data_IF_438954457015
#
_entry.id   IF_438954457015
#
_cell.length_a   1.000
_cell.length_b   1.000
_cell.length_c   1.000
_cell.angle_alpha   90.00
_cell.angle_beta   90.00
_cell.angle_gamma   90.00
#
_symmetry.space_group_name_H-M   'P 1'
#
loop_
_entity.id
_entity.type
_entity.pdbx_description
1 polymer ?
#
# COMPACT_ATOMS: atom_id res chain seq x y z
N UNK A 1 32.77 9.95 -17.80
CA UNK A 1 32.42 9.33 -17.19
C UNK A 1 31.03 10.40 -16.82
N UNK A 2 29.59 9.81 -17.07
CA UNK A 2 28.60 10.73 -17.29
C UNK A 2 28.09 9.78 -15.60
N UNK A 3 27.44 10.69 -14.50
CA UNK A 3 27.54 10.75 -13.53
C UNK A 3 25.63 10.49 -13.89
N UNK A 4 25.00 9.54 -13.46
CA UNK A 4 23.31 9.03 -13.90
C UNK A 4 23.16 9.19 -12.50
N UNK A 5 23.01 10.63 -12.14
CA UNK A 5 21.57 10.99 -10.98
C UNK A 5 20.40 10.69 -11.29
N UNK A 6 20.43 9.44 -10.06
CA UNK A 6 19.10 8.66 -9.63
C UNK A 6 18.00 9.26 -9.93
N UNK A 7 17.00 9.64 -10.96
CA UNK A 7 16.12 10.15 -9.73
C UNK A 7 15.07 9.45 -9.10
N UNK A 8 15.33 10.50 -8.30
CA UNK A 8 14.29 9.81 -7.08
C UNK A 8 13.57 10.54 -6.52
N UNK A 9 12.08 9.67 -6.79
CA UNK A 9 11.02 10.29 -6.81
C UNK A 9 10.29 11.13 -5.42
N UNK A 10 9.94 12.66 -5.53
CA UNK A 10 10.04 13.30 -4.39
C UNK A 10 8.56 12.87 -3.77
N UNK A 11 8.50 12.69 -2.60
CA UNK A 11 7.12 12.18 -2.21
C UNK A 11 6.09 13.56 -2.61
N UNK A 12 5.02 12.81 -3.24
CA UNK A 12 4.30 14.55 -3.60
C UNK A 12 2.67 14.51 -2.20
N UNK A 13 2.91 13.98 -1.64
CA UNK A 13 2.28 13.74 -0.62
C UNK A 13 2.61 14.06 1.04
N UNK A 14 2.09 15.36 1.40
CA UNK A 14 2.33 15.83 2.63
C UNK A 14 1.43 15.46 3.64
N UNK A 15 0.39 14.82 3.46
CA UNK A 15 -0.65 14.44 3.97
C UNK A 15 -1.04 12.85 3.66
N UNK A 16 -1.79 12.06 4.71
CA UNK A 16 -1.61 10.79 4.70
C UNK A 16 -3.17 10.84 3.77
N UNK A 17 -2.76 9.61 2.86
CA UNK A 17 -3.42 9.28 2.14
C UNK A 17 -4.68 8.58 2.43
N UNK A 18 -6.20 7.67 1.80
CA UNK A 18 -6.62 6.74 2.22
C UNK A 18 -6.71 5.71 1.26
N UNK A 19 -7.19 4.81 1.44
CA UNK A 19 -6.67 3.89 0.20
C UNK A 19 -7.89 3.93 -0.72
N UNK A 20 -9.34 4.89 0.21
CA UNK A 20 -10.33 4.79 -0.88
C UNK A 20 -10.05 6.35 -1.41
N UNK A 21 -8.95 7.17 -1.67
CA UNK A 21 -8.82 7.87 -2.74
C UNK A 21 -7.97 7.45 -3.70
N UNK A 22 -7.58 6.26 -3.84
CA UNK A 22 -6.39 6.01 -4.44
C UNK A 22 -7.55 4.42 -5.22
N UNK A 23 -7.25 4.16 -6.37
CA UNK A 23 -7.85 3.06 -7.33
C UNK A 23 -6.35 2.59 -7.98
N UNK A 24 -7.26 0.84 -8.05
CA UNK A 24 -6.01 -0.14 -8.18
C UNK A 24 -6.27 -0.20 -10.11
N UNK A 25 -5.34 0.09 -10.79
CA UNK A 25 -5.24 -0.27 -12.29
C UNK A 25 -4.58 -1.26 -12.63
N UNK A 26 -5.02 -1.40 -13.67
CA UNK A 26 -4.53 -3.34 -14.56
C UNK A 26 -3.27 -2.35 -15.69
N UNK A 27 -2.61 -3.44 -16.36
CA UNK A 27 -1.64 -3.22 -16.89
C UNK A 27 -2.18 -2.47 -18.66
N UNK A 28 -3.67 -2.42 -18.67
CA UNK A 28 -4.59 -1.24 -19.77
C UNK A 28 -4.65 -0.30 -19.04
N UNK A 29 -4.39 -0.04 -17.83
CA UNK A 29 -4.89 1.25 -17.47
C UNK A 29 -6.20 1.31 -16.49
N UNK A 30 -6.94 0.08 -16.41
CA UNK A 30 -8.45 -0.09 -16.44
C UNK A 30 -8.13 -0.02 -15.13
N UNK A 31 -9.21 0.76 -13.98
CA UNK A 31 -9.63 0.68 -12.80
C UNK A 31 -10.27 -0.79 -12.56
N UNK A 32 -9.74 -1.12 -11.28
CA UNK A 32 -10.23 -2.46 -10.82
C UNK A 32 -11.85 -1.88 -9.54
N UNK A 33 -13.03 -2.69 -9.82
CA UNK A 33 -13.69 -2.16 -9.17
C UNK A 33 -13.83 -3.33 -7.76
N UNK A 34 -13.25 -4.43 -7.64
CA UNK A 34 -13.60 -4.70 -6.22
C UNK A 34 -11.80 -5.84 -6.93
N UNK A 35 -10.62 -5.32 -6.03
CA UNK A 35 -9.52 -5.91 -6.35
C UNK A 35 -9.10 -6.84 -5.18
N UNK A 36 -8.96 -8.28 -5.69
CA UNK A 36 -8.37 -8.88 -4.61
C UNK A 36 -6.98 -8.55 -3.89
N UNK A 37 -5.84 -9.44 -3.39
CA UNK A 37 -4.98 -9.67 -2.33
C UNK A 37 -3.92 -9.95 -4.16
N UNK A 38 -3.95 -10.81 -4.94
CA UNK A 38 -3.37 -10.39 -6.06
C UNK A 38 -3.15 -9.27 -7.14
N UNK A 39 -4.29 -8.69 -6.74
CA UNK A 39 -4.28 -7.55 -7.94
C UNK A 39 -3.37 -6.39 -7.09
N UNK A 40 -3.20 -6.58 -6.17
CA UNK A 40 -2.65 -5.59 -4.52
C UNK A 40 -1.10 -5.48 -5.41
N UNK A 41 -0.31 -6.57 -5.80
CA UNK A 41 1.11 -6.63 -6.22
C UNK A 41 0.92 -6.57 -7.40
N UNK A 42 -0.17 -6.79 -8.39
CA UNK A 42 -0.05 -7.35 -9.94
C UNK A 42 -0.07 -5.69 -10.59
N UNK A 43 -1.18 -4.97 -10.19
CA UNK A 43 -1.51 -3.71 -10.67
C UNK A 43 -0.94 -2.60 -9.76
N UNK A 44 -1.34 -1.12 -10.11
CA UNK A 44 -0.65 -0.39 -10.07
C UNK A 44 -1.58 1.13 -9.45
N UNK A 45 -1.16 1.52 -8.26
CA UNK A 45 -2.03 2.25 -7.26
C UNK A 45 -1.81 4.59 -7.89
N UNK A 46 -3.44 4.83 -8.63
CA UNK A 46 -3.04 6.26 -8.79
C UNK A 46 -3.94 6.88 -8.19
N UNK A 47 -3.98 7.81 -8.24
CA UNK A 47 -5.63 9.17 -7.57
C UNK A 47 -6.12 8.60 -9.11
N UNK A 48 -7.49 8.81 -8.85
CA UNK A 48 -8.61 8.77 -10.04
C UNK A 48 -8.31 9.60 -11.01
N UNK A 49 -7.89 11.06 -10.66
CA UNK A 49 -7.90 12.22 -11.47
C UNK A 49 -6.32 12.10 -12.38
N UNK A 50 -5.00 11.35 -11.82
CA UNK A 50 -3.64 11.60 -11.90
C UNK A 50 -3.44 10.48 -13.09
N UNK A 51 -2.44 10.17 -14.15
CA UNK A 51 -1.51 9.35 -14.80
C UNK A 51 -0.28 8.92 -14.40
N UNK A 52 0.32 9.90 -13.18
CA UNK A 52 1.05 9.29 -12.87
C UNK A 52 0.77 8.30 -11.32
N UNK A 53 1.77 7.17 -11.14
CA UNK A 53 1.51 6.16 -10.13
C UNK A 53 1.76 6.95 -8.81
N UNK A 54 0.92 6.32 -7.35
CA UNK A 54 0.69 7.06 -6.38
C UNK A 54 2.13 6.74 -5.82
N UNK A 55 3.31 7.63 -4.92
CA UNK A 55 4.32 7.41 -4.53
C UNK A 55 3.91 8.12 -2.92
N UNK A 56 3.79 7.90 -1.48
CA UNK A 56 3.66 8.12 -0.06
C UNK A 56 3.21 6.95 0.78
N UNK A 57 2.51 7.48 1.79
CA UNK A 57 1.70 6.85 3.19
C UNK A 57 0.58 6.54 2.49
N UNK A 58 -0.01 5.52 2.67
CA UNK A 58 -1.70 5.51 2.86
C UNK A 58 -2.12 4.18 3.92
N UNK A 59 -3.29 4.46 4.37
CA UNK A 59 -3.94 3.76 5.58
C UNK A 59 -5.51 3.53 4.78
N UNK A 60 -5.77 2.20 5.18
CA UNK A 60 -7.70 1.69 5.22
C UNK A 60 -7.93 2.06 6.16
N UNK A 61 -8.98 2.98 5.88
CA UNK A 61 -9.67 3.35 7.22
C UNK A 61 -11.21 2.81 7.09
N UNK A 62 -11.74 2.38 7.98
CA UNK A 62 -13.40 2.27 8.23
C UNK A 62 -14.02 3.55 8.42
N UNK A 63 -15.92 3.44 7.76
CA UNK A 63 -16.42 4.43 8.66
C UNK A 63 -16.37 5.27 9.51
N UNK A 64 -16.06 4.61 10.96
CA UNK A 64 -15.96 5.19 11.75
C UNK A 64 -14.51 5.99 12.31
N UNK A 65 -13.67 5.57 11.27
CA UNK A 65 -11.97 5.89 10.86
C UNK A 65 -11.26 5.27 11.83
N UNK A 66 -11.35 3.94 12.08
CA UNK A 66 -10.80 2.67 12.74
C UNK A 66 -9.33 2.73 11.18
N UNK A 67 -8.40 2.43 11.88
CA UNK A 67 -7.18 1.78 10.69
C UNK A 67 -7.33 0.20 10.58
N UNK A 68 -7.68 -0.09 9.31
CA UNK A 68 -7.17 -1.79 9.29
C UNK A 68 -5.87 -2.19 8.90
N UNK A 69 -5.07 -0.71 7.63
CA UNK A 69 -4.38 -1.69 7.22
C UNK A 69 -3.42 -0.28 6.90
N UNK A 70 -1.88 0.21 6.86
CA UNK A 70 -1.54 0.92 6.94
C UNK A 70 -0.11 0.34 5.99
N UNK A 71 0.34 1.17 4.82
CA UNK A 71 1.87 0.68 4.11
C UNK A 71 2.20 1.94 3.20
N UNK A 72 3.61 1.98 2.98
CA UNK A 72 4.04 2.52 1.47
C UNK A 72 3.76 2.37 0.20
N UNK A 73 3.70 3.25 -0.69
CA UNK A 73 3.61 2.61 -2.17
C UNK A 73 4.85 3.52 -3.17
N UNK A 74 5.37 3.01 -3.41
CA UNK A 74 6.75 3.14 -4.63
C UNK A 74 6.40 3.24 -6.22
N UNK A 75 6.43 4.60 -6.76
CA UNK A 75 5.62 4.04 -8.07
C UNK A 75 4.14 3.20 -8.25
N UNK A 76 3.31 3.28 -7.74
CA UNK A 76 2.08 3.25 -7.64
C UNK A 76 1.87 1.26 -6.72
N UNK A 77 3.53 1.00 -6.11
CA UNK A 77 3.72 -0.26 -6.16
C UNK A 77 3.92 -0.47 -4.20
N UNK A 78 3.13 -1.80 -3.77
CA UNK A 78 3.26 -1.38 -2.47
C UNK A 78 4.90 -1.80 -2.13
N UNK A 79 5.40 -0.64 -0.70
CA UNK A 79 6.93 -1.29 -0.51
C UNK A 79 7.03 -1.07 0.73
N UNK A 80 8.20 -1.85 1.34
CA UNK A 80 8.63 -1.50 2.69
C UNK A 80 7.26 -2.71 3.46
N UNK A 81 7.13 -1.47 4.62
CA UNK A 81 6.49 -2.56 5.78
C UNK A 81 5.30 -1.85 5.82
N UNK A 82 4.35 -3.41 5.80
CA UNK A 82 2.80 -3.08 5.84
C UNK A 82 2.53 -3.47 7.54
N UNK A 83 1.43 -2.99 7.47
CA UNK A 83 0.91 -3.51 8.86
C UNK A 83 -0.37 -3.60 8.75
N UNK A 84 -1.57 -4.23 9.33
CA UNK A 84 -2.90 -4.87 9.14
C UNK A 84 -3.16 -4.67 10.55
N UNK A 85 -4.69 -4.47 11.19
CA UNK A 85 -5.30 -4.49 12.33
C UNK A 85 -6.16 -5.22 12.26
N UNK A 86 -6.57 -5.87 13.49
CA UNK A 86 -8.16 -7.01 14.34
C UNK A 86 -8.77 -5.32 14.36
N UNK A 87 -10.47 -5.70 14.11
CA UNK A 87 -11.45 -4.33 14.66
C UNK A 87 -11.05 -4.61 15.98
N UNK A 88 -10.43 -4.55 16.60
CA UNK A 88 -9.94 -4.12 18.43
C UNK A 88 -8.88 -3.70 18.60
N UNK A 89 -8.03 -3.37 17.36
CA UNK A 89 -7.28 -2.42 17.30
C UNK A 89 -5.61 -3.21 17.21
N UNK A 90 -5.78 -4.33 17.57
CA UNK A 90 -4.24 -5.11 17.98
C UNK A 90 -3.61 -5.46 16.11
N UNK A 91 -2.65 -5.71 16.38
CA UNK A 91 -2.18 -6.38 15.08
C UNK A 91 -2.31 -7.44 14.72
N UNK A 92 -2.74 -7.38 13.54
CA UNK A 92 -3.59 -8.73 12.75
C UNK A 92 -1.94 -9.22 11.92
N UNK A 93 -1.75 -8.27 11.30
CA UNK A 93 -0.36 -9.01 9.98
C UNK A 93 0.72 -7.69 9.92
N UNK A 94 1.71 -8.19 9.87
CA UNK A 94 2.67 -7.39 9.70
C UNK A 94 3.69 -8.28 8.65
N UNK A 95 4.01 -7.78 7.45
CA UNK A 95 4.42 -8.18 6.27
C UNK A 95 5.80 -6.99 5.91
N UNK A 96 6.57 -7.84 5.05
CA UNK A 96 7.79 -6.74 4.31
C UNK A 96 7.92 -6.90 2.78
N UNK A 97 7.39 -5.81 2.08
CA UNK A 97 7.61 -5.83 0.40
C UNK A 97 8.94 -5.40 0.11
N UNK A 98 9.49 -6.30 -0.61
CA UNK A 98 10.92 -5.78 -0.99
C UNK A 98 11.04 -5.88 -2.53
N UNK A 99 11.01 -5.13 -3.67
CA UNK A 99 11.04 -5.21 -4.97
C UNK A 99 9.64 -6.08 -5.64
N UNK A 100 8.88 -6.10 -4.94
CA UNK A 100 7.30 -6.36 -5.48
C UNK A 100 6.91 -7.76 -4.58
N UNK A 101 7.92 -8.39 -3.97
CA UNK A 101 7.68 -9.78 -3.48
C UNK A 101 7.38 -9.55 -1.55
N UNK A 102 7.07 -10.50 -1.16
CA UNK A 102 6.61 -10.87 0.29
C UNK A 102 7.71 -11.38 0.97
N UNK A 103 8.96 -10.30 0.89
CA UNK A 103 10.23 -11.12 2.31
C UNK A 103 9.72 -11.47 3.15
N UNK A 104 8.78 -11.48 4.06
CA UNK A 104 8.12 -12.19 5.55
C UNK A 104 7.13 -11.46 5.25
N UNK A 105 6.35 -12.77 6.54
CA UNK A 105 5.13 -11.92 7.13
C UNK A 105 5.36 -12.43 8.20
N UNK A 106 4.33 -12.09 9.78
CA UNK A 106 3.91 -12.12 10.54
C UNK A 106 2.60 -11.96 10.65
N UNK A 107 2.23 -12.92 11.59
CA UNK A 107 0.59 -13.08 12.06
C UNK A 107 0.53 -13.19 13.24
N UNK A 108 -0.66 -12.25 14.09
CA UNK A 108 -1.29 -12.18 15.61
C UNK A 108 -2.46 -12.65 15.46
N UNK A 109 -2.76 -13.63 16.93
CA UNK A 109 -4.23 -13.80 16.55
C UNK A 109 -4.84 -12.09 17.22
N UNK A 110 -6.22 -12.79 17.70
CA UNK A 110 -6.94 -11.27 18.06
C UNK A 110 -6.49 -11.02 19.48
N UNK A 111 -6.17 -11.38 20.12
CA UNK A 111 -5.15 -11.59 21.70
C UNK A 111 -3.69 -10.54 21.37
N UNK A 112 -3.48 -11.16 20.36
CA UNK A 112 -1.82 -10.35 20.03
C UNK A 112 -0.60 -11.57 20.77
N UNK A 113 -1.35 -12.83 20.66
CA UNK A 113 -0.39 -13.75 20.16
C UNK A 113 0.08 -13.79 19.21
N UNK A 114 1.68 -14.43 19.12
CA UNK A 114 1.76 -14.85 17.72
C UNK A 114 1.48 -16.11 17.07
N UNK A 115 0.98 -15.87 15.59
CA UNK A 115 0.66 -17.31 15.39
C UNK A 115 1.44 -17.60 13.76
#
# INVERSE_FOLDING_TARGET
MRHQGGYKPKPRCTRLVRFADIELRDVNGRALADPTSIDFFDCLSYFRNETAPYTGRAQGVDLEGHVHAEGFFVEGRPEGRWTRWHDNGRKREEFLITNGECAYARHWDENGVPI
#
